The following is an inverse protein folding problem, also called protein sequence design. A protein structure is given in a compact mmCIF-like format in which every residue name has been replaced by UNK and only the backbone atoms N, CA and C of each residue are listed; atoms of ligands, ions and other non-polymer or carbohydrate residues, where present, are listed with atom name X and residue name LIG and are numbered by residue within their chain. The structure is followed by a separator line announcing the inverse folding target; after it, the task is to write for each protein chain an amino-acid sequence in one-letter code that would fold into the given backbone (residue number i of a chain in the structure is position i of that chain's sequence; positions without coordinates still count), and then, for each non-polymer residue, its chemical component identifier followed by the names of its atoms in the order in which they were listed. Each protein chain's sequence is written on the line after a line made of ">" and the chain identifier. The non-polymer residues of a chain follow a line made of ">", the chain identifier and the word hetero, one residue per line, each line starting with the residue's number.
data_IF_422213740983
#
_entry.id   IF_422213740983
#
_cell.length_a   1.000
_cell.length_b   1.000
_cell.length_c   1.000
_cell.angle_alpha   90.00
_cell.angle_beta   90.00
_cell.angle_gamma   90.00
#
_symmetry.space_group_name_H-M   'P 1'
#
loop_
_entity.id
_entity.type
_entity.pdbx_description
1 polymer ?
#
# COMPACT_ATOMS: atom_id res chain seq x y z
N UNK A 1 7.71 -22.14 -11.74
CA UNK A 1 7.04 -21.29 -12.63
C UNK A 1 6.48 -20.13 -11.35
N UNK A 2 6.30 -18.76 -11.63
CA UNK A 2 5.66 -18.43 -10.51
C UNK A 2 4.34 -18.52 -11.13
N UNK A 3 3.72 -18.68 -10.14
CA UNK A 3 1.66 -18.41 -10.59
C UNK A 3 1.35 -17.10 -10.48
N UNK A 4 1.97 -16.46 -9.66
CA UNK A 4 1.62 -14.57 -10.12
C UNK A 4 3.15 -13.90 -10.36
N UNK A 5 2.12 -13.36 -11.26
CA UNK A 5 3.27 -11.77 -11.57
C UNK A 5 2.89 -10.80 -10.25
N UNK A 6 3.97 -9.97 -10.11
CA UNK A 6 4.63 -8.90 -9.59
C UNK A 6 3.60 -7.61 -9.73
N UNK A 7 2.50 -7.33 -8.53
CA UNK A 7 2.02 -6.32 -8.44
C UNK A 7 2.22 -5.15 -9.47
N UNK A 8 1.61 -4.61 -10.09
CA UNK A 8 2.30 -3.41 -11.22
C UNK A 8 1.60 -2.08 -10.46
N UNK A 9 2.39 -0.92 -9.59
CA UNK A 9 1.96 -0.18 -8.62
C UNK A 9 2.86 1.21 -9.60
N UNK A 10 1.60 1.85 -10.08
CA UNK A 10 1.93 3.40 -10.60
C UNK A 10 1.67 4.78 -9.78
N UNK A 11 2.56 5.35 -9.28
CA UNK A 11 2.76 6.89 -8.83
C UNK A 11 2.29 7.85 -10.12
N UNK A 12 1.07 8.12 -9.45
CA UNK A 12 0.66 9.74 -10.19
C UNK A 12 1.88 10.55 -10.16
N UNK A 13 1.70 11.73 -10.63
CA UNK A 13 2.94 12.85 -10.92
C UNK A 13 2.43 13.27 -9.28
N UNK A 14 1.98 13.76 -8.76
CA UNK A 14 2.26 13.52 -7.31
C UNK A 14 2.92 13.52 -6.47
N UNK A 15 2.63 11.70 -6.65
CA UNK A 15 3.15 10.71 -6.05
C UNK A 15 4.73 10.19 -6.44
N UNK A 16 4.87 10.31 -7.53
CA UNK A 16 6.30 10.42 -8.24
C UNK A 16 7.06 11.61 -7.44
N UNK A 17 6.29 12.87 -7.38
CA UNK A 17 7.69 14.17 -6.66
C UNK A 17 7.34 14.22 -5.27
N UNK A 18 6.60 13.52 -4.57
CA UNK A 18 6.65 13.32 -3.34
C UNK A 18 7.93 11.89 -2.94
N UNK A 19 7.89 10.96 -3.42
CA UNK A 19 8.38 9.80 -3.61
C UNK A 19 10.04 10.29 -3.68
N UNK A 20 10.53 11.44 -5.02
CA UNK A 20 11.80 11.71 -4.87
C UNK A 20 12.23 12.88 -4.13
N UNK A 21 10.92 13.99 -3.40
CA UNK A 21 11.09 14.20 -2.19
C UNK A 21 11.74 13.59 -0.82
N UNK A 22 10.89 12.32 -0.66
CA UNK A 22 11.31 11.47 0.46
C UNK A 22 11.89 10.55 -0.14
N UNK A 23 13.34 10.61 -0.26
CA UNK A 23 13.91 8.75 -0.69
C UNK A 23 14.11 8.27 0.49
N UNK A 24 14.06 6.86 0.83
CA UNK A 24 14.25 5.99 1.43
C UNK A 24 15.39 4.73 1.47
N UNK A 25 15.99 4.66 2.49
CA UNK A 25 16.65 3.28 2.41
C UNK A 25 15.92 1.88 2.22
N UNK A 26 14.78 1.84 3.08
CA UNK A 26 13.91 0.59 3.35
C UNK A 26 12.90 0.72 2.31
N UNK A 27 12.87 -1.00 2.13
CA UNK A 27 11.53 -0.54 1.12
C UNK A 27 10.59 -0.44 1.74
N UNK A 28 9.35 0.16 0.95
CA UNK A 28 7.98 0.36 1.31
C UNK A 28 6.75 -0.74 1.35
N UNK A 29 6.43 -0.80 2.44
CA UNK A 29 4.86 -1.77 2.09
C UNK A 29 3.72 -0.97 2.22
N UNK A 30 2.48 -1.60 1.17
CA UNK A 30 0.93 -1.32 1.83
C UNK A 30 1.20 -2.63 2.56
N UNK A 31 0.40 -1.65 3.86
CA UNK A 31 0.20 -2.72 4.97
C UNK A 31 -1.32 -2.39 5.24
N UNK A 32 -1.66 -3.80 5.50
CA UNK A 32 -3.40 -4.01 6.02
C UNK A 32 -3.24 -4.18 7.50
N UNK A 33 -3.86 -3.28 8.43
CA UNK A 33 -3.56 -3.29 9.59
C UNK A 33 -5.17 -3.33 10.20
N UNK A 34 -5.43 -3.92 11.10
CA UNK A 34 -6.60 -4.32 11.88
C UNK A 34 -6.91 -3.60 12.67
N UNK A 35 -7.55 -2.67 13.48
CA UNK A 35 -7.63 -2.03 15.05
C UNK A 35 -9.05 -2.69 15.47
N UNK A 36 -9.08 -2.66 16.47
CA UNK A 36 -10.28 -3.26 17.37
C UNK A 36 -10.97 -1.84 17.82
N UNK A 37 -11.88 -1.10 17.68
CA UNK A 37 -12.71 0.12 18.34
C UNK A 37 -13.62 -0.38 19.70
N UNK A 38 -13.77 0.41 20.36
CA UNK A 38 -14.64 0.20 21.58
C UNK A 38 -15.92 0.21 21.15
N UNK A 39 -16.51 -0.83 22.03
CA UNK A 39 -17.58 -1.53 21.48
C UNK A 39 -17.74 -2.71 20.80
N UNK A 40 -16.08 -3.70 20.28
CA UNK A 40 -16.27 -4.56 19.55
C UNK A 40 -16.28 -4.54 18.26
N UNK A 41 -16.41 -3.53 17.45
CA UNK A 41 -16.43 -3.39 16.14
C UNK A 41 -14.71 -3.18 15.71
N UNK A 42 -14.29 -3.62 14.39
CA UNK A 42 -13.40 -3.82 14.00
C UNK A 42 -12.91 -2.34 13.02
N UNK A 43 -11.75 -2.17 12.69
CA UNK A 43 -11.21 -1.40 11.66
C UNK A 43 -10.15 -1.84 10.88
N UNK A 44 -10.54 -1.93 9.53
CA UNK A 44 -9.25 -2.21 8.70
C UNK A 44 -8.92 -1.08 7.84
N UNK A 45 -7.39 -0.93 8.31
CA UNK A 45 -6.67 0.55 7.60
C UNK A 45 -5.60 -0.35 6.45
N UNK A 46 -5.78 0.77 5.44
CA UNK A 46 -4.68 0.43 5.06
C UNK A 46 -3.65 1.61 4.35
N UNK A 47 -2.61 1.16 4.64
CA UNK A 47 -1.47 2.31 4.24
C UNK A 47 -0.20 2.13 3.85
N UNK A 48 0.45 3.16 3.05
CA UNK A 48 1.81 3.13 2.80
C UNK A 48 2.75 3.82 3.47
N UNK A 49 4.07 2.37 3.66
CA UNK A 49 4.82 2.94 4.94
C UNK A 49 6.26 2.32 4.44
N UNK A 50 7.03 2.58 5.63
CA UNK A 50 8.34 1.71 5.35
C UNK A 50 8.47 0.45 6.01
N UNK A 51 9.00 -0.29 5.75
CA UNK A 51 9.12 -2.05 6.81
C UNK A 51 9.57 -1.54 7.30
N UNK A 52 9.14 -2.57 8.34
CA UNK A 52 9.95 -2.15 9.81
C UNK A 52 10.71 -3.64 10.19
N UNK A 53 11.64 -3.43 11.80
CA UNK A 53 12.16 -4.78 11.63
C UNK A 53 11.06 -5.63 12.10
N UNK A 54 10.15 -5.45 13.02
CA UNK A 54 8.94 -5.94 13.78
C UNK A 54 8.23 -6.58 12.37
N UNK A 55 8.63 -6.10 11.00
CA UNK A 55 7.68 -6.88 10.07
C UNK A 55 8.08 -8.21 9.59
N UNK A 56 7.35 -9.40 10.01
CA UNK A 56 7.21 -10.57 8.99
C UNK A 56 7.36 -10.57 7.10
N UNK A 57 8.31 -10.99 6.90
CA UNK A 57 8.88 -10.96 5.81
C UNK A 57 8.02 -11.62 5.02
N UNK A 58 7.56 -13.35 5.38
CA UNK A 58 6.60 -13.92 5.03
C UNK A 58 5.33 -13.53 4.96
N UNK A 59 4.73 -12.19 5.94
CA UNK A 59 3.43 -11.31 5.71
C UNK A 59 3.13 -11.10 4.24
N UNK A 60 3.92 -10.62 3.36
CA UNK A 60 3.90 -10.00 2.57
C UNK A 60 3.96 -10.45 1.13
N UNK A 61 3.56 -9.63 -0.28
CA UNK A 61 3.81 -10.61 -1.42
C UNK A 61 4.49 -9.59 -2.37
N UNK A 62 5.11 -10.06 -3.83
CA UNK A 62 6.37 -8.47 -3.96
C UNK A 62 5.12 -7.74 -4.74
N UNK A 63 5.72 -6.86 -5.28
CA UNK A 63 5.04 -5.63 -6.32
C UNK A 63 6.80 -4.76 -6.56
N UNK A 64 5.82 -4.22 -7.75
CA UNK A 64 7.20 -3.10 -8.22
C UNK A 64 6.34 -1.79 -8.67
N UNK A 65 7.23 -0.59 -8.85
CA UNK A 65 6.38 0.48 -8.91
C UNK A 65 6.92 0.39 -10.25
N UNK A 66 6.52 1.71 -10.94
CA UNK A 66 6.76 1.55 -12.38
C UNK A 66 8.16 2.07 -12.93
N UNK A 67 8.74 2.66 -11.80
CA UNK A 67 10.27 2.71 -12.11
C UNK A 67 11.21 1.80 -11.45
N UNK A 68 11.21 0.55 -11.40
CA UNK A 68 11.57 -0.57 -11.07
C UNK A 68 11.79 -0.69 -9.55
N UNK A 69 11.19 -0.16 -8.73
CA UNK A 69 12.12 -0.04 -7.48
C UNK A 69 10.92 -1.26 -6.66
N UNK A 70 11.11 -1.91 -5.57
CA UNK A 70 10.29 -3.04 -5.17
C UNK A 70 9.37 -2.02 -4.27
N UNK A 71 8.21 -2.85 -4.05
CA UNK A 71 7.16 -2.36 -3.42
C UNK A 71 6.50 -3.86 -2.65
N UNK A 72 6.29 -3.88 -1.25
CA UNK A 72 5.36 -4.99 -0.32
C UNK A 72 4.06 -4.88 -0.09
N UNK A 73 3.69 -5.85 -0.45
CA UNK A 73 2.00 -5.90 -0.22
C UNK A 73 1.52 -6.59 0.37
N UNK A 74 0.61 -6.51 1.28
CA UNK A 74 0.58 -7.39 2.35
C UNK A 74 -0.48 -8.26 1.72
N UNK A 75 -0.18 -9.55 2.81
CA UNK A 75 -0.63 -10.67 2.08
C UNK A 75 -2.55 -10.78 2.15
N UNK A 76 -2.97 -10.06 3.39
CA UNK A 76 -4.46 -10.18 3.43
C UNK A 76 -4.70 -9.08 2.65
N UNK A 77 -4.14 -8.31 1.82
CA UNK A 77 -4.51 -7.14 1.43
C UNK A 77 -4.74 -7.77 -0.45
N UNK A 78 -3.60 -8.38 -0.59
CA UNK A 78 -3.49 -8.84 -1.89
C UNK A 78 -4.14 -9.30 -2.65
N UNK A 79 -5.34 -10.43 -1.97
CA UNK A 79 -6.49 -10.78 -3.23
C UNK A 79 -7.68 -10.04 -3.41
N UNK A 80 -7.22 -8.29 -2.53
CA UNK A 80 -8.63 -7.76 -2.78
C UNK A 80 -7.80 -6.48 -3.68
N UNK A 81 -6.84 -6.67 -4.01
CA UNK A 81 -6.38 -5.81 -5.05
C UNK A 81 -6.63 -6.20 -6.48
N UNK A 82 -6.42 -5.33 -7.64
CA UNK A 82 -6.28 -5.37 -8.90
C UNK A 82 -4.66 -5.77 -8.89
N UNK A 83 -4.20 -6.46 -10.30
CA UNK A 83 -2.99 -6.68 -10.24
C UNK A 83 -2.05 -5.35 -10.67
N UNK A 84 -3.00 -4.71 -11.12
CA UNK A 84 -1.84 -3.01 -11.24
C UNK A 84 -2.91 -1.76 -10.79
N UNK A 85 -2.53 -1.27 -9.98
CA UNK A 85 -3.26 0.02 -9.36
C UNK A 85 -2.20 1.24 -9.07
N UNK A 86 -2.96 2.52 -8.90
CA UNK A 86 -2.07 3.96 -8.75
C UNK A 86 -1.68 4.02 -7.42
N UNK A 87 -0.68 4.88 -6.87
CA UNK A 87 -0.31 5.74 -5.52
C UNK A 87 -0.78 7.09 -5.96
N UNK A 88 -0.81 7.71 -4.71
CA UNK A 88 -1.42 9.08 -4.78
C UNK A 88 -0.67 10.10 -3.78
N UNK A 89 -1.20 11.08 -4.09
CA UNK A 89 -0.45 11.79 -2.37
C UNK A 89 -2.08 12.05 -1.62
N UNK A 90 -2.20 11.88 -0.29
CA UNK A 90 -3.27 12.60 0.60
C UNK A 90 -2.80 13.65 1.15
N UNK A 91 -3.63 14.16 1.70
CA UNK A 91 -3.43 15.25 3.47
C UNK A 91 -3.13 16.41 2.63
N UNK A 92 -2.82 17.21 3.96
CA UNK A 92 -1.84 19.02 3.50
C UNK A 92 -0.69 19.02 4.36
N UNK A 93 0.02 19.94 3.89
CA UNK A 93 1.63 20.16 4.58
C UNK A 93 2.37 18.87 5.00
N UNK A 94 2.16 19.24 6.40
CA UNK A 94 3.41 18.06 6.68
C UNK A 94 2.56 16.52 6.87
N UNK A 95 0.93 16.46 6.71
CA UNK A 95 0.28 15.39 7.00
C UNK A 95 0.37 14.39 5.84
N UNK A 96 0.89 15.23 4.91
CA UNK A 96 0.84 14.00 3.11
C UNK A 96 1.44 12.74 3.46
N UNK A 97 0.65 12.08 2.81
CA UNK A 97 1.62 10.90 2.50
C UNK A 97 0.71 10.20 1.72
N UNK A 98 1.38 9.17 1.41
CA UNK A 98 1.20 8.67 -0.37
C UNK A 98 -0.23 7.04 0.78
N UNK A 99 -0.58 7.17 -1.07
CA UNK A 99 -2.11 6.24 -0.51
C UNK A 99 -2.41 5.45 -1.95
N UNK A 100 -3.33 4.42 -1.91
CA UNK A 100 -4.12 4.16 -2.86
C UNK A 100 -4.49 4.78 -3.70
N UNK A 101 -4.69 4.66 -5.11
CA UNK A 101 -5.56 5.89 -5.46
C UNK A 101 -7.21 5.33 -6.21
N UNK A 102 -8.06 5.14 -5.28
CA UNK A 102 -8.81 3.82 -5.26
C UNK A 102 -9.85 5.21 -5.16
N UNK A 103 -11.15 4.79 -5.58
CA UNK A 103 -12.23 5.51 -5.96
C UNK A 103 -13.10 4.34 -4.70
N UNK A 104 -14.06 5.26 -4.07
CA UNK A 104 -15.28 4.99 -3.47
C UNK A 104 -15.19 3.23 -3.44
N UNK A 105 -15.78 2.69 -4.23
CA UNK A 105 -16.27 1.04 -4.82
C UNK A 105 -15.29 0.25 -4.74
N UNK A 106 -13.48 0.86 -4.79
CA UNK A 106 -12.43 0.01 -5.19
C UNK A 106 -12.10 0.14 -3.04
N UNK A 107 -12.15 0.80 -2.55
CA UNK A 107 -12.03 0.85 -1.81
C UNK A 107 -13.06 -0.33 -0.33
N UNK A 108 -14.19 0.38 -0.75
CA UNK A 108 -15.29 -1.01 -0.42
C UNK A 108 -14.55 -2.65 -0.51
N UNK A 109 -14.20 -2.73 -1.51
CA UNK A 109 -13.88 -4.43 -1.81
C UNK A 109 -12.63 -4.26 -1.29
N UNK A 110 -11.57 -3.33 -0.88
CA UNK A 110 -10.96 -3.81 -0.22
C UNK A 110 -10.81 -3.87 1.19
N UNK A 111 -11.57 -3.10 1.89
CA UNK A 111 -11.88 -2.90 3.35
C UNK A 111 -12.77 -3.82 4.10
N UNK A 112 -13.79 -3.90 3.06
CA UNK A 112 -15.11 -4.64 3.29
C UNK A 112 -15.32 -5.59 2.48
N UNK A 113 -15.74 -6.72 3.17
CA UNK A 113 -15.70 -7.87 1.71
C UNK A 113 -17.29 -8.00 1.91
#
# INVERSE_FOLDING_TARGET
>A
MPDHDPFQVEPDARAREWLDAHPSSKTRVIAYDVHRCCGGGRICIVRVRELSPEDDSGSYVPGALSDGTDILIDRRAAPRLPSRFGLTVCGFGPLKRLDLDFEGEQWGALLYD
#
